data_IF_840878968268
#
_entry.id   IF_840878968268
#
_cell.length_a   1.000
_cell.length_b   1.000
_cell.length_c   1.000
_cell.angle_alpha   90.00
_cell.angle_beta   90.00
_cell.angle_gamma   90.00
#
_symmetry.space_group_name_H-M   'P 1'
#
loop_
_entity.id
_entity.type
_entity.pdbx_description
1 polymer ?
#
# COMPACT_ATOMS: atom_id res chain seq x y z
N UNK A 1 8.01 -6.21 -2.47
CA UNK A 1 6.99 -7.15 -2.48
C UNK A 1 5.66 -7.64 -2.08
N UNK A 2 4.44 -7.64 -2.68
CA UNK A 2 2.97 -7.40 -2.08
C UNK A 2 3.06 -8.71 -1.46
N UNK A 3 2.22 -8.50 -0.81
CA UNK A 3 2.24 -9.80 0.53
C UNK A 3 0.51 -10.03 0.66
N UNK A 4 -0.25 -10.86 1.00
CA UNK A 4 -1.41 -11.16 1.28
C UNK A 4 -1.41 -11.93 2.42
N UNK A 5 -2.24 -11.65 3.68
CA UNK A 5 -2.03 -12.74 4.58
C UNK A 5 -3.39 -12.63 4.97
N UNK A 6 -4.31 -14.17 5.05
CA UNK A 6 -5.56 -14.28 5.82
C UNK A 6 -5.27 -15.44 6.75
N UNK A 7 -6.17 -15.14 7.92
CA UNK A 7 -5.83 -15.86 9.12
C UNK A 7 -7.63 -16.05 9.45
N UNK A 8 -8.20 -17.33 9.12
CA UNK A 8 -9.03 -17.53 9.57
C UNK A 8 -9.49 -17.97 10.47
N UNK A 9 -9.84 -17.96 11.49
CA UNK A 9 -10.26 -18.56 12.90
C UNK A 9 -11.49 -19.51 13.03
N UNK A 10 -11.28 -19.92 14.02
CA UNK A 10 -12.23 -21.13 14.30
C UNK A 10 -13.50 -20.56 14.74
N UNK A 11 -13.93 -19.86 14.97
CA UNK A 11 -15.17 -18.76 14.74
C UNK A 11 -15.91 -18.78 13.77
N UNK A 12 -15.29 -18.61 12.54
CA UNK A 12 -15.79 -18.35 11.24
C UNK A 12 -15.35 -16.91 10.94
N UNK A 13 -14.55 -16.31 11.47
CA UNK A 13 -13.71 -14.90 11.23
C UNK A 13 -12.48 -14.99 10.38
N UNK A 14 -12.62 -13.95 9.45
CA UNK A 14 -11.41 -13.88 8.66
C UNK A 14 -11.02 -12.62 8.99
N UNK A 15 -9.60 -12.67 8.85
CA UNK A 15 -8.67 -11.20 9.02
C UNK A 15 -7.97 -11.29 7.96
N UNK A 16 -8.03 -10.00 7.08
CA UNK A 16 -7.23 -9.92 6.03
C UNK A 16 -6.03 -9.07 6.86
N UNK A 17 -4.80 -9.30 6.12
CA UNK A 17 -3.59 -8.32 5.94
C UNK A 17 -3.11 -8.02 4.85
N UNK A 18 -2.82 -6.68 4.39
CA UNK A 18 -2.38 -6.11 3.48
C UNK A 18 -0.79 -5.87 3.86
N UNK A 19 0.24 -6.05 2.94
CA UNK A 19 1.03 -5.62 3.41
C UNK A 19 2.09 -5.25 2.12
N UNK A 20 2.83 -4.43 2.27
CA UNK A 20 3.42 -3.91 0.39
C UNK A 20 2.97 -2.87 -0.67
N UNK A 21 2.06 -2.79 -0.17
CA UNK A 21 0.86 -2.03 -1.16
C UNK A 21 1.35 -0.37 -0.38
N UNK A 22 1.18 0.66 -1.18
CA UNK A 22 1.29 2.18 -0.49
C UNK A 22 0.62 2.42 -1.02
N UNK A 23 -0.16 4.04 -0.31
CA UNK A 23 -1.24 4.45 -0.50
C UNK A 23 -2.60 4.36 -0.97
N UNK A 24 -3.17 4.88 -1.95
CA UNK A 24 -4.64 4.34 -2.02
C UNK A 24 -4.90 3.45 -2.73
N UNK A 25 -4.27 2.68 -3.14
CA UNK A 25 -4.03 1.66 -4.19
C UNK A 25 -3.98 0.10 -3.24
N UNK A 26 -4.01 0.67 -2.04
CA UNK A 26 -3.92 -0.54 -0.91
C UNK A 26 -5.62 -0.60 -0.43
N UNK A 27 -6.41 0.67 -0.64
CA UNK A 27 -7.85 0.88 -0.06
C UNK A 27 -8.51 0.52 -1.49
N UNK A 28 -7.98 0.51 -2.98
CA UNK A 28 -9.02 0.28 -3.97
C UNK A 28 -8.89 -1.37 -3.93
N UNK A 29 -7.93 -1.97 -3.66
CA UNK A 29 -8.03 -3.66 -3.89
C UNK A 29 -8.52 -4.20 -2.68
N UNK A 30 -8.26 -3.35 -1.06
CA UNK A 30 -9.24 -3.63 -0.10
C UNK A 30 -10.59 -3.82 -0.67
N UNK A 31 -11.30 -2.13 -1.00
CA UNK A 31 -12.56 -2.05 -1.47
C UNK A 31 -13.33 -3.51 -2.32
N UNK A 32 -12.82 -3.73 -3.49
CA UNK A 32 -13.05 -4.94 -4.15
C UNK A 32 -12.90 -6.01 -3.30
N UNK A 33 -12.03 -6.04 -2.38
CA UNK A 33 -12.65 -7.82 -1.34
C UNK A 33 -13.52 -7.62 -0.33
N UNK A 34 -13.50 -6.76 -0.22
CA UNK A 34 -14.34 -5.98 0.70
C UNK A 34 -16.33 -6.52 0.60
N UNK A 35 -16.44 -5.99 -1.07
CA UNK A 35 -17.35 -6.01 -1.71
C UNK A 35 -17.72 -7.53 -1.87
N UNK A 36 -17.15 -8.18 -2.01
CA UNK A 36 -16.84 -9.72 -1.84
C UNK A 36 -17.34 -10.40 -0.71
N UNK A 37 -16.64 -10.09 0.61
CA UNK A 37 -16.51 -10.72 1.79
C UNK A 37 -18.14 -10.02 2.38
N UNK A 38 -18.70 -9.16 2.09
CA UNK A 38 -19.53 -8.76 2.62
C UNK A 38 -19.91 -7.59 3.80
N UNK A 39 -19.84 -7.83 4.70
CA UNK A 39 -19.71 -7.11 6.08
C UNK A 39 -18.61 -6.58 7.00
N UNK A 40 -18.08 -5.93 6.57
CA UNK A 40 -16.63 -5.36 7.23
C UNK A 40 -16.85 -5.06 8.94
N UNK A 41 -16.19 -5.67 9.30
CA UNK A 41 -16.44 -5.40 11.48
C UNK A 41 -15.29 -4.44 11.74
N UNK A 42 -14.04 -4.61 10.99
CA UNK A 42 -13.39 -3.37 11.91
C UNK A 42 -12.47 -3.30 10.55
N UNK A 43 -12.28 -2.23 10.50
CA UNK A 43 -10.98 -2.01 9.34
C UNK A 43 -10.02 -0.93 9.93
N UNK A 44 -8.39 -1.71 10.15
CA UNK A 44 -7.25 -0.58 10.53
C UNK A 44 -6.89 -0.71 9.51
N UNK A 45 -6.32 0.92 9.31
CA UNK A 45 -5.43 1.24 8.27
C UNK A 45 -3.62 1.09 9.10
N UNK A 46 -2.54 0.68 8.35
CA UNK A 46 -1.53 1.11 8.91
C UNK A 46 -0.82 1.71 8.62
N UNK A 47 0.65 1.96 8.58
CA UNK A 47 1.23 3.36 8.11
C UNK A 47 1.65 3.01 6.74
N UNK A 48 1.29 1.91 6.00
CA UNK A 48 1.29 2.08 4.39
C UNK A 48 0.43 2.38 3.83
N UNK A 49 -0.47 2.83 4.78
CA UNK A 49 -1.83 3.08 4.13
C UNK A 49 -1.71 5.03 4.21
N UNK A 50 -0.65 5.58 5.05
CA UNK A 50 -0.39 6.98 4.91
C UNK A 50 1.03 7.12 4.31
N UNK A 51 1.94 5.99 3.84
CA UNK A 51 2.92 6.54 3.34
C UNK A 51 1.99 6.77 1.97
N UNK A 52 3.09 8.37 1.44
CA UNK A 52 2.52 8.49 0.63
C UNK A 52 3.51 8.24 -0.82
N UNK A 53 3.12 7.46 -2.12
CA UNK A 53 4.32 7.47 -2.99
C UNK A 53 4.64 8.60 -3.53
N UNK A 54 5.82 8.94 -2.45
CA UNK A 54 6.70 9.46 -3.12
C UNK A 54 7.43 8.78 -5.25
N UNK A 55 7.00 9.83 -5.93
CA UNK A 55 7.29 9.29 -6.85
C UNK A 55 8.68 10.47 -7.40
N UNK A 56 9.84 9.44 -6.76
CA UNK A 56 10.99 10.38 -7.27
C UNK A 56 11.40 10.36 -8.45
N UNK A 57 11.03 11.84 -9.41
CA UNK A 57 11.03 12.11 -10.73
C UNK A 57 12.78 11.58 -10.80
N UNK A 58 13.50 11.01 -11.22
CA UNK A 58 14.48 10.69 -11.48
C UNK A 58 14.80 11.31 -12.47
N UNK A 59 15.17 13.02 -12.77
CA UNK A 59 16.20 14.09 -13.36
C UNK A 59 16.87 14.38 -12.20
N UNK A 60 17.79 14.28 -11.87
CA UNK A 60 18.89 14.88 -11.22
C UNK A 60 19.67 15.18 -12.69
N UNK A 61 19.66 16.48 -13.02
CA UNK A 61 20.15 17.03 -14.36
C UNK A 61 21.31 17.23 -13.38
N UNK A 62 22.69 17.02 -13.37
CA UNK A 62 24.15 17.32 -13.07
C UNK A 62 24.38 17.64 -13.97
N UNK A 63 23.80 18.69 -14.40
CA UNK A 63 24.69 19.56 -15.32
C UNK A 63 26.31 20.28 -14.64
N UNK A 64 27.15 19.78 -14.83
CA UNK A 64 28.72 19.97 -14.66
C UNK A 64 28.93 21.58 -15.53
N UNK A 65 28.77 22.44 -14.51
CA UNK A 65 29.50 23.47 -15.52
C UNK A 65 30.83 23.25 -14.94
N UNK A 66 31.88 22.75 -15.98
CA UNK A 66 33.11 22.45 -15.89
C UNK A 66 33.39 23.91 -16.22
N UNK A 67 33.76 24.69 -15.05
CA UNK A 67 34.16 26.35 -15.26
C UNK A 67 35.62 26.39 -15.23
N UNK A 68 36.55 26.47 -16.40
CA UNK A 68 38.01 26.76 -16.03
C UNK A 68 38.91 28.09 -16.20
N UNK A 69 39.03 27.73 -14.84
CA UNK A 69 39.51 29.78 -14.59
C UNK A 69 40.33 28.76 -13.20
#
# INVERSE_FOLDING_TARGET
METLEFIIYPDGRVQEKVTGIVGNSCAEVTAAIEAQLGLVLSHEPTSEFFAAKVQQSGVVNTQTAYSDW
#
